data_IF_761572167422
#
_entry.id   IF_761572167422
#
_cell.length_a   1.000
_cell.length_b   1.000
_cell.length_c   1.000
_cell.angle_alpha   90.00
_cell.angle_beta   90.00
_cell.angle_gamma   90.00
#
_symmetry.space_group_name_H-M   'P 1'
#
loop_
_entity.id
_entity.type
_entity.pdbx_description
1 polymer ?
#
# COMPACT_ATOMS: atom_id res chain seq x y z
N UNK A 1 -6.39 -18.13 -20.83
CA UNK A 1 -6.87 -18.05 -20.19
C UNK A 1 -6.18 -16.91 -19.63
N UNK A 2 -6.80 -15.47 -19.58
CA UNK A 2 -5.87 -14.52 -19.33
C UNK A 2 -5.60 -14.36 -17.97
N UNK A 3 -4.12 -13.96 -18.02
CA UNK A 3 -3.23 -13.77 -16.69
C UNK A 3 -3.94 -12.21 -15.90
N UNK A 4 -4.88 -12.83 -14.94
CA UNK A 4 -4.69 -11.95 -13.92
C UNK A 4 -3.91 -11.44 -12.84
N UNK A 5 -2.71 -10.70 -13.40
CA UNK A 5 -1.51 -10.36 -12.78
C UNK A 5 -1.98 -9.67 -11.62
N UNK A 6 -2.65 -9.95 -10.58
CA UNK A 6 -3.25 -8.61 -9.62
C UNK A 6 -2.14 -7.88 -9.48
N UNK A 7 -2.52 -6.80 -9.57
CA UNK A 7 -1.47 -5.58 -9.24
C UNK A 7 -0.11 -6.08 -8.17
N UNK A 8 0.76 -6.38 -8.80
CA UNK A 8 1.94 -7.23 -8.38
C UNK A 8 1.82 -7.35 -6.37
N UNK A 9 2.09 -8.59 -5.99
CA UNK A 9 2.10 -9.30 -5.28
C UNK A 9 3.02 -8.61 -3.85
N UNK A 10 4.02 -8.00 -4.85
CA UNK A 10 4.96 -6.77 -4.18
C UNK A 10 4.38 -5.40 -3.42
N UNK A 11 3.48 -5.28 -4.03
CA UNK A 11 2.91 -3.94 -3.55
C UNK A 11 1.96 -4.40 -2.04
N UNK A 12 0.91 -5.54 -2.05
CA UNK A 12 1.07 -5.94 -0.31
C UNK A 12 1.81 -6.55 0.17
N UNK A 13 2.96 -7.09 -0.15
CA UNK A 13 3.74 -6.65 0.82
C UNK A 13 5.01 -5.32 1.07
N UNK A 14 5.00 -4.99 0.38
CA UNK A 14 5.41 -3.37 0.48
C UNK A 14 4.35 -2.19 1.67
N UNK A 15 3.27 -2.56 1.60
CA UNK A 15 2.40 -2.31 2.54
C UNK A 15 2.49 -2.49 3.64
N UNK A 16 2.76 -4.18 3.96
CA UNK A 16 2.83 -4.87 4.97
C UNK A 16 4.35 -4.65 5.81
N UNK A 17 4.91 -4.12 5.04
CA UNK A 17 6.37 -3.69 5.37
C UNK A 17 6.95 -2.48 5.79
N UNK A 18 6.04 -1.52 5.16
CA UNK A 18 5.87 0.24 5.20
C UNK A 18 5.27 0.65 6.39
N UNK A 19 4.00 -0.06 6.39
CA UNK A 19 2.75 0.33 7.45
C UNK A 19 2.52 0.20 8.85
N UNK A 20 3.06 0.66 9.69
CA UNK A 20 2.87 -0.20 11.40
C UNK A 20 1.49 -0.31 11.49
N UNK A 21 1.11 -0.69 12.19
CA UNK A 21 0.03 -0.96 13.08
C UNK A 21 -0.75 0.33 13.31
N UNK A 22 -0.35 1.19 13.67
CA UNK A 22 -0.63 2.67 13.99
C UNK A 22 -0.90 3.48 13.40
N UNK A 23 -0.43 3.43 12.19
CA UNK A 23 -0.84 4.11 10.94
C UNK A 23 -1.94 3.21 10.17
N UNK A 24 -1.72 1.85 10.26
CA UNK A 24 -3.34 0.90 9.96
C UNK A 24 -4.45 1.93 10.51
N UNK A 25 -4.07 1.99 11.75
CA UNK A 25 -5.62 2.65 12.87
C UNK A 25 -6.39 4.03 12.31
N UNK A 26 -4.67 4.59 11.94
CA UNK A 26 -4.97 6.41 11.72
C UNK A 26 -6.00 6.13 10.35
N UNK A 27 -5.88 5.26 9.27
CA UNK A 27 -6.31 5.52 8.06
C UNK A 27 -7.65 4.75 8.50
N UNK A 28 -7.92 3.97 9.13
CA UNK A 28 -9.40 3.29 9.61
C UNK A 28 -10.26 4.32 10.46
N UNK A 29 -9.76 4.82 11.14
CA UNK A 29 -10.38 6.66 11.89
C UNK A 29 -10.81 7.48 10.75
N UNK A 30 -9.45 7.88 9.85
CA UNK A 30 -9.24 8.81 8.47
C UNK A 30 -10.88 8.16 7.88
N UNK A 31 -11.11 7.36 7.30
CA UNK A 31 -12.31 6.58 6.40
C UNK A 31 -13.42 6.68 7.34
N UNK A 32 -13.38 6.78 8.42
CA UNK A 32 -14.64 5.92 9.36
C UNK A 32 -14.70 4.53 9.58
N UNK A 33 -13.99 3.73 9.06
CA UNK A 33 -13.85 2.17 8.74
C UNK A 33 -13.47 1.68 9.79
N UNK A 34 -13.69 0.14 10.02
CA UNK A 34 -13.20 -0.72 11.00
C UNK A 34 -11.42 -1.11 10.70
N UNK A 35 -10.84 -1.27 11.84
CA UNK A 35 -9.48 -1.93 11.37
C UNK A 35 -9.35 -2.80 10.42
N UNK A 36 -10.31 -3.80 10.75
CA UNK A 36 -10.06 -5.32 9.86
C UNK A 36 -10.56 -4.72 8.21
N UNK A 37 -11.26 -3.84 7.60
CA UNK A 37 -11.45 -3.19 6.77
C UNK A 37 -10.01 -2.82 5.92
N UNK A 38 -9.34 -2.20 6.61
CA UNK A 38 -7.89 -1.86 6.25
C UNK A 38 -6.98 -3.17 6.07
N UNK A 39 -7.25 -3.83 7.36
CA UNK A 39 -6.31 -5.12 6.57
C UNK A 39 -6.87 -6.13 5.28
N UNK A 40 -7.89 -6.29 5.43
CA UNK A 40 -8.75 -7.08 4.09
C UNK A 40 -8.03 -6.06 2.95
N UNK A 41 -8.19 -4.67 3.27
CA UNK A 41 -7.66 -3.92 1.70
C UNK A 41 -6.10 -3.94 1.86
N UNK A 42 -5.03 -3.86 2.48
CA UNK A 42 -3.93 -3.93 2.54
C UNK A 42 -3.36 -5.58 2.07
N UNK A 43 -4.40 -6.32 2.33
CA UNK A 43 -3.87 -7.75 1.96
C UNK A 43 -4.46 -8.13 1.06
N UNK A 44 -5.80 -7.42 -0.04
CA UNK A 44 -6.21 -7.54 -0.90
C UNK A 44 -7.17 -8.77 -0.79
N UNK A 45 -7.71 -8.89 -0.16
CA UNK A 45 -8.96 -10.34 0.77
C UNK A 45 -10.06 -9.50 0.01
N UNK A 46 -10.29 -8.13 0.03
CA UNK A 46 -11.50 -7.71 -0.17
C UNK A 46 -11.65 -7.68 -1.87
N UNK A 47 -13.33 -8.22 -2.17
CA UNK A 47 -13.26 -8.70 -3.61
C UNK A 47 -13.27 -6.93 -4.62
N UNK A 48 -13.44 -6.06 -3.92
CA UNK A 48 -13.57 -4.90 -4.41
C UNK A 48 -12.63 -3.97 -3.32
N UNK A 49 -11.47 -3.61 -3.30
CA UNK A 49 -10.96 -2.74 -2.28
C UNK A 49 -11.62 -1.24 -2.79
N UNK A 50 -11.50 -0.66 -1.50
CA UNK A 50 -11.82 1.12 -1.77
C UNK A 50 -10.40 1.47 -2.31
N UNK A 51 -10.68 2.30 -3.54
CA UNK A 51 -9.38 2.76 -4.26
C UNK A 51 -8.57 3.76 -3.48
N UNK A 52 -9.79 4.68 -2.83
CA UNK A 52 -9.41 5.64 -1.97
C UNK A 52 -8.70 5.57 -1.19
N UNK A 53 -9.37 4.25 -0.25
CA UNK A 53 -8.33 3.67 1.36
C UNK A 53 -7.32 3.63 0.60
N UNK A 54 -6.93 2.58 -0.12
CA UNK A 54 -5.99 2.26 -1.20
C UNK A 54 -5.39 2.84 -1.33
N UNK A 55 -5.16 4.11 -1.79
CA UNK A 55 -4.19 5.31 -1.99
C UNK A 55 -3.97 6.00 -0.97
N UNK A 56 -4.61 6.13 -0.10
CA UNK A 56 -3.89 6.36 1.01
C UNK A 56 -3.45 5.94 1.44
N UNK A 57 -3.34 4.42 1.77
CA UNK A 57 -2.49 3.79 2.31
C UNK A 57 -0.96 3.53 1.33
N UNK A 58 -0.47 3.41 0.16
CA UNK A 58 0.12 3.94 -0.69
C UNK A 58 0.83 5.36 -0.02
N UNK A 59 0.33 6.16 -0.32
CA UNK A 59 0.78 7.54 0.07
C UNK A 59 1.48 7.46 1.39
N UNK A 60 1.08 6.91 2.44
CA UNK A 60 1.50 6.54 3.73
C UNK A 60 2.62 6.01 3.29
N UNK A 61 2.81 4.86 2.86
CA UNK A 61 4.17 4.11 2.79
C UNK A 61 4.93 4.67 2.18
N UNK A 62 4.86 5.28 1.27
CA UNK A 62 5.39 6.06 0.01
C UNK A 62 6.60 7.37 1.28
N UNK A 63 5.80 7.81 1.54
CA UNK A 63 6.04 8.95 3.04
C UNK A 63 6.81 8.47 3.69
N UNK A 64 6.77 7.30 4.51
CA UNK A 64 7.18 6.18 5.63
C UNK A 64 8.43 6.24 4.92
N UNK A 65 8.60 5.54 3.69
CA UNK A 65 9.65 5.18 2.99
C UNK A 65 10.87 6.18 2.72
N UNK A 66 10.14 7.48 1.97
CA UNK A 66 11.19 8.11 2.07
C UNK A 66 11.71 9.02 3.29
N UNK A 67 11.25 9.13 4.53
CA UNK A 67 11.56 9.55 5.52
C UNK A 67 12.84 8.62 6.15
N UNK A 68 12.58 7.32 5.47
CA UNK A 68 13.69 6.07 5.66
C UNK A 68 14.45 6.50 4.61
N UNK A 69 14.13 6.75 3.66
CA UNK A 69 15.46 6.69 2.49
C UNK A 69 16.47 7.33 2.32
N UNK A 70 16.23 8.68 3.26
CA UNK A 70 17.30 9.92 3.54
C UNK A 70 17.99 8.41 4.04
N UNK A 71 18.12 7.24 4.68
CA UNK A 71 19.28 6.30 4.67
C UNK A 71 19.31 5.43 2.74
N UNK A 72 18.67 4.90 2.37
CA UNK A 72 18.79 3.82 1.49
C UNK A 72 18.08 4.14 0.20
N UNK A 73 19.16 4.34 -0.84
CA UNK A 73 18.52 4.88 -2.49
C UNK A 73 17.83 3.53 -3.44
N UNK A 74 17.90 2.35 -2.73
CA UNK A 74 17.66 1.28 -3.82
C UNK A 74 15.99 1.09 -3.27
N UNK A 75 15.00 1.46 -2.41
CA UNK A 75 13.73 1.05 -3.08
C UNK A 75 13.17 2.45 -3.86
N UNK A 76 13.34 3.54 -3.70
CA UNK A 76 12.46 4.53 -4.66
C UNK A 76 12.68 3.43 -5.86
N UNK A 77 14.01 3.49 -6.63
CA UNK A 77 14.21 2.78 -8.04
C UNK A 77 13.01 1.66 -8.15
N UNK A 78 12.79 0.88 -7.34
CA UNK A 78 11.88 -0.39 -7.21
C UNK A 78 10.28 0.27 -7.33
N UNK A 79 9.83 1.06 -6.60
CA UNK A 79 8.59 1.92 -6.47
C UNK A 79 8.46 2.61 -7.71
N UNK A 80 9.11 3.67 -8.30
CA UNK A 80 9.30 3.93 -9.68
C UNK A 80 8.42 2.90 -10.95
N UNK A 81 9.72 2.37 -10.63
CA UNK A 81 9.72 1.18 -12.06
C UNK A 81 8.29 0.25 -11.96
N UNK A 82 7.29 0.16 -10.55
CA UNK A 82 6.51 -0.45 -10.38
C UNK A 82 5.08 0.73 -10.80
N UNK A 83 5.67 2.20 -10.42
CA UNK A 83 4.18 3.08 -11.47
C UNK A 83 4.38 3.19 -12.33
N UNK A 84 5.32 3.43 -13.21
CA UNK A 84 5.10 3.08 -14.49
C UNK A 84 4.64 2.06 -14.86
N UNK A 85 4.67 0.97 -14.62
CA UNK A 85 3.58 -0.12 -15.30
C UNK A 85 1.89 0.14 -14.73
N UNK A 86 1.62 1.03 -13.84
CA UNK A 86 0.51 1.48 -13.72
C UNK A 86 -0.50 2.56 -14.85
N UNK A 87 0.88 3.29 -15.63
CA UNK A 87 0.47 4.56 -16.63
C UNK A 87 0.28 3.98 -17.99
#
# INVERSE_FOLDING_TARGET
MKDRNPISSLLSRLLKKSLTTEELQIIATQYNVHYNTIINIRDRRKKNPDKSILKSMIKIAISVQEKQIKDKTELIILLEQELEKIV
#
